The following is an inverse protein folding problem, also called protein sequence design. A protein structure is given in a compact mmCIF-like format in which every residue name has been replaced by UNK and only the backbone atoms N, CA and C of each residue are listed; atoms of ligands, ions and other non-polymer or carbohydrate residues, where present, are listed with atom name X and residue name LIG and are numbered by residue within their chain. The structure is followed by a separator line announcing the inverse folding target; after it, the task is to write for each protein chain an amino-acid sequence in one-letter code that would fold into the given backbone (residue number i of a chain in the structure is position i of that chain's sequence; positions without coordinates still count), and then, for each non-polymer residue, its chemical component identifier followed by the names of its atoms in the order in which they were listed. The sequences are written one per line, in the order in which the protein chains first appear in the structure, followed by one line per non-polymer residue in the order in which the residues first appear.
data_IF_878569611476
#
_entry.id   IF_878569611476
#
_cell.length_a   1.000
_cell.length_b   1.000
_cell.length_c   1.000
_cell.angle_alpha   90.00
_cell.angle_beta   90.00
_cell.angle_gamma   90.00
#
_symmetry.space_group_name_H-M   'P 1'
#
loop_
_entity.id
_entity.type
_entity.pdbx_description
1 polymer ?
#
# COMPACT_ATOMS: atom_id res chain seq x y z
N UNK A 1 8.53 -23.51 -12.06
CA UNK A 1 7.72 -23.12 -12.54
C UNK A 1 7.50 -21.80 -14.19
N UNK A 2 8.52 -20.85 -13.67
CA UNK A 2 8.97 -20.23 -14.96
C UNK A 2 8.07 -18.81 -14.86
N UNK A 3 7.38 -18.94 -13.38
CA UNK A 3 6.74 -17.63 -13.14
C UNK A 3 7.47 -16.42 -13.50
N UNK A 4 6.50 -14.97 -13.17
CA UNK A 4 6.95 -14.34 -13.71
C UNK A 4 5.79 -13.01 -13.22
N UNK A 5 5.96 -12.14 -13.18
CA UNK A 5 4.57 -11.21 -12.62
C UNK A 5 3.83 -10.42 -14.14
N UNK A 6 3.76 -11.41 -15.55
CA UNK A 6 3.28 -11.81 -16.26
C UNK A 6 1.84 -12.55 -16.39
N UNK A 7 1.59 -13.10 -15.06
CA UNK A 7 1.10 -14.18 -15.11
C UNK A 7 -0.11 -13.62 -14.03
N UNK A 8 -1.30 -14.36 -13.99
CA UNK A 8 -2.24 -14.55 -13.11
C UNK A 8 -3.21 -13.49 -13.17
N UNK A 9 -3.37 -12.85 -12.07
CA UNK A 9 -4.33 -11.01 -12.03
C UNK A 9 -3.35 -9.97 -11.99
N UNK A 10 -2.18 -10.54 -11.55
CA UNK A 10 -0.83 -9.18 -11.62
C UNK A 10 -1.03 -8.22 -12.82
N UNK A 11 -0.84 -8.94 -14.08
CA UNK A 11 -0.57 -7.96 -15.00
C UNK A 11 -2.30 -6.88 -15.05
N UNK A 12 -3.33 -7.17 -14.95
CA UNK A 12 -4.16 -6.63 -14.49
C UNK A 12 -4.73 -5.25 -13.38
N UNK A 13 -3.78 -5.60 -12.43
CA UNK A 13 -3.81 -5.26 -11.48
C UNK A 13 -2.71 -4.35 -11.56
N UNK A 14 -1.15 -4.56 -11.67
CA UNK A 14 -0.33 -3.68 -12.38
C UNK A 14 -0.83 -2.45 -13.38
N UNK A 15 -1.32 -2.88 -14.46
CA UNK A 15 -1.85 -2.19 -15.54
C UNK A 15 -2.49 -0.94 -15.07
N UNK A 16 -3.51 -1.24 -14.05
CA UNK A 16 -4.76 -0.67 -13.40
C UNK A 16 -3.71 0.65 -12.20
N UNK A 17 -3.04 0.05 -11.48
CA UNK A 17 -1.58 1.06 -10.62
C UNK A 17 -1.48 1.84 -11.46
N UNK A 18 -0.95 1.56 -12.79
CA UNK A 18 -0.20 2.35 -13.65
C UNK A 18 -1.50 3.55 -14.38
N UNK A 19 -2.29 3.37 -14.84
CA UNK A 19 -3.53 4.15 -14.97
C UNK A 19 -4.03 4.84 -13.72
N UNK A 20 -4.13 4.21 -12.50
CA UNK A 20 -4.50 5.83 -11.46
C UNK A 20 -3.22 6.44 -10.80
N UNK A 21 -2.12 5.75 -11.30
CA UNK A 21 -0.90 7.22 -10.71
C UNK A 21 -0.69 8.17 -12.14
N UNK A 22 -0.97 7.70 -13.12
CA UNK A 22 -1.16 8.76 -14.39
C UNK A 22 -2.10 9.45 -14.91
N UNK A 23 -3.53 9.31 -14.20
CA UNK A 23 -4.16 9.99 -13.29
C UNK A 23 -4.14 11.04 -12.56
N UNK A 24 -3.08 10.70 -11.71
CA UNK A 24 -2.71 11.99 -10.81
C UNK A 24 -1.44 12.22 -11.16
N UNK A 25 -1.36 12.25 -12.39
CA UNK A 25 0.17 13.26 -13.36
C UNK A 25 1.48 12.56 -12.58
N UNK A 26 1.34 11.71 -12.26
CA UNK A 26 2.15 10.56 -11.28
C UNK A 26 2.98 9.88 -12.05
N UNK A 27 3.98 10.04 -12.97
CA UNK A 27 5.23 9.49 -13.75
C UNK A 27 6.13 8.11 -13.38
N UNK A 28 5.79 7.84 -12.11
CA UNK A 28 6.68 7.04 -11.26
C UNK A 28 6.01 6.15 -11.73
N UNK A 29 6.71 4.52 -11.74
CA UNK A 29 6.46 3.01 -11.72
C UNK A 29 6.87 2.08 -10.98
N UNK A 30 6.86 1.72 -9.80
CA UNK A 30 7.77 0.93 -9.00
C UNK A 30 7.65 -0.48 -10.05
N UNK A 31 9.17 -0.99 -9.32
CA UNK A 31 9.63 -1.97 -10.12
C UNK A 31 9.28 -3.45 -9.57
N UNK A 32 8.50 -3.98 -9.71
CA UNK A 32 7.49 -4.98 -9.28
C UNK A 32 8.25 -6.75 -9.67
N UNK A 33 8.45 -7.41 -8.60
CA UNK A 33 8.93 -8.68 -9.20
C UNK A 33 7.91 -9.95 -7.90
N UNK A 34 8.58 -10.66 -8.33
CA UNK A 34 7.78 -12.04 -7.47
C UNK A 34 8.91 -12.72 -5.96
N UNK A 35 7.95 -13.13 -4.96
CA UNK A 35 8.98 -12.84 -4.34
C UNK A 35 8.08 -13.96 -2.85
N UNK A 36 8.36 -14.36 -1.64
CA UNK A 36 7.74 -15.39 -0.77
C UNK A 36 6.59 -14.47 -0.32
N UNK A 37 6.57 -13.15 0.31
CA UNK A 37 5.96 -12.34 0.96
C UNK A 37 5.85 -10.97 0.37
N UNK A 38 4.77 -10.19 0.69
CA UNK A 38 4.60 -8.91 0.42
C UNK A 38 5.49 -8.00 1.02
N UNK A 39 6.57 -6.94 0.33
CA UNK A 39 7.06 -6.29 0.47
C UNK A 39 7.58 -5.24 -0.26
N UNK A 40 8.13 -4.09 0.31
CA UNK A 40 8.33 -2.80 -0.29
C UNK A 40 9.78 -2.44 0.65
N UNK A 41 10.91 -2.83 0.01
CA UNK A 41 12.53 -2.61 0.48
C UNK A 41 13.08 -1.55 1.00
N UNK A 42 12.95 -0.82 1.95
CA UNK A 42 13.09 0.20 3.09
C UNK A 42 14.46 0.76 1.11
N UNK A 43 14.48 2.06 0.95
CA UNK A 43 14.90 2.48 0.02
C UNK A 43 14.93 2.36 -1.14
N UNK A 44 14.32 1.47 -1.81
CA UNK A 44 13.94 0.87 -3.09
C UNK A 44 12.51 1.16 -3.50
N UNK A 45 12.52 1.43 -4.61
CA UNK A 45 11.18 2.24 -5.11
C UNK A 45 10.56 1.67 -6.01
N UNK A 46 10.35 -0.10 -5.35
CA UNK A 46 9.51 -1.26 -5.70
C UNK A 46 8.96 -2.12 -4.72
N UNK A 47 8.32 -3.47 -5.65
CA UNK A 47 7.38 -3.92 -4.88
C UNK A 47 7.23 -5.55 -4.90
N UNK A 48 8.01 -5.53 -3.71
CA UNK A 48 7.69 -7.77 -3.62
C UNK A 48 5.92 -8.38 -3.77
N UNK A 49 5.97 -9.00 -4.44
CA UNK A 49 4.69 -9.33 -4.81
C UNK A 49 4.52 -11.36 -4.69
N UNK A 50 4.02 -11.76 -3.77
CA UNK A 50 3.63 -12.95 -3.19
C UNK A 50 3.53 -13.51 -4.75
N UNK A 51 4.49 -14.59 -4.90
CA UNK A 51 4.83 -15.73 -6.30
C UNK A 51 3.15 -16.25 -6.25
N UNK A 52 2.97 -17.00 -5.26
CA UNK A 52 1.60 -17.67 -5.45
C UNK A 52 0.17 -16.77 -6.02
N UNK A 53 0.36 -15.32 -5.89
CA UNK A 53 -0.33 -14.85 -6.39
C UNK A 53 -0.78 -14.88 -8.11
N UNK A 54 0.82 -15.31 -9.17
CA UNK A 54 0.59 -15.74 -10.06
C UNK A 54 0.35 -17.01 -10.75
N UNK A 55 -0.43 -17.87 -9.84
CA UNK A 55 -0.79 -18.94 -10.53
C UNK A 55 -2.25 -19.27 -9.80
N UNK A 56 -3.51 -19.46 -10.60
CA UNK A 56 -4.56 -20.20 -9.84
C UNK A 56 -4.74 -20.90 -8.15
N UNK A 57 -3.63 -22.24 -8.62
CA UNK A 57 -3.34 -23.24 -8.01
C UNK A 57 -2.48 -22.94 -6.78
N UNK A 58 -1.87 -22.20 -7.25
CA UNK A 58 -0.55 -21.44 -6.53
C UNK A 58 -1.66 -21.07 -4.89
N UNK A 59 -2.28 -19.90 -5.31
CA UNK A 59 -3.20 -19.01 -4.83
C UNK A 59 -4.34 -20.14 -3.88
N UNK A 60 -4.69 -20.96 -4.67
CA UNK A 60 -5.56 -21.99 -3.82
C UNK A 60 -4.94 -22.92 -3.02
N UNK A 61 -3.87 -23.21 -3.16
CA UNK A 61 -3.06 -23.92 -1.90
C UNK A 61 -2.87 -23.13 -0.63
N UNK A 62 -1.89 -21.48 -1.22
CA UNK A 62 -2.14 -20.62 0.26
C UNK A 62 -3.66 -21.04 1.28
N UNK A 63 -4.31 -20.47 -0.07
CA UNK A 63 -6.01 -20.62 1.36
C UNK A 63 -6.43 -22.07 1.96
N UNK A 64 -5.76 -23.11 1.06
CA UNK A 64 -6.43 -24.16 2.14
C UNK A 64 -4.88 -23.93 3.45
N UNK A 65 -3.56 -23.80 3.22
CA UNK A 65 -2.96 -23.66 4.54
C UNK A 65 -2.71 -23.11 5.23
N UNK A 66 -3.38 -21.43 4.79
CA UNK A 66 -3.37 -20.39 5.64
C UNK A 66 -4.57 -19.98 6.11
N UNK A 67 -5.72 -20.41 5.20
CA UNK A 67 -7.06 -19.84 5.46
C UNK A 67 -7.07 -18.53 4.98
N UNK A 68 -6.41 -17.82 4.78
CA UNK A 68 -6.76 -16.57 4.29
C UNK A 68 -5.36 -15.97 3.35
N UNK A 69 -5.58 -15.68 1.76
CA UNK A 69 -4.38 -14.78 1.13
C UNK A 69 -4.51 -13.42 0.89
N UNK A 70 -3.58 -13.08 1.06
CA UNK A 70 -3.64 -11.59 0.94
C UNK A 70 -3.50 -10.86 -0.53
N UNK A 71 -4.21 -10.49 -1.09
CA UNK A 71 -4.20 -10.40 -2.75
C UNK A 71 -5.07 -11.52 -3.35
N UNK A 72 -6.02 -12.32 -2.75
CA UNK A 72 -6.04 -13.50 -3.57
C UNK A 72 -7.07 -13.06 -4.78
N UNK A 73 -7.78 -11.91 -4.39
CA UNK A 73 -8.83 -11.41 -5.12
C UNK A 73 -8.34 -10.01 -6.08
N UNK A 74 -8.40 -9.94 -7.07
CA UNK A 74 -8.26 -8.56 -7.55
C UNK A 74 -8.57 -7.41 -7.12
N UNK A 75 -9.51 -7.39 -6.63
CA UNK A 75 -10.21 -6.24 -5.50
C UNK A 75 -9.25 -6.11 -4.25
N UNK A 76 -8.39 -6.76 -3.70
CA UNK A 76 -7.76 -6.95 -2.39
C UNK A 76 -5.83 -6.86 -2.90
N UNK A 77 -5.81 -7.74 -4.25
CA UNK A 77 -4.93 -7.20 -5.14
C UNK A 77 -4.19 -5.94 -5.54
N UNK A 78 -5.48 -5.19 -6.04
CA UNK A 78 -5.46 -3.39 -6.33
C UNK A 78 -5.49 -2.74 -4.84
N UNK A 79 -5.82 -3.29 -4.18
CA UNK A 79 -5.96 -2.44 -2.25
C UNK A 79 -4.41 -2.58 -2.16
N UNK A 80 -3.75 -3.57 -1.93
CA UNK A 80 -2.79 -3.88 -1.72
C UNK A 80 -1.47 -3.18 -2.38
N UNK A 81 -1.06 -3.50 -3.58
CA UNK A 81 -0.79 -3.00 -4.41
C UNK A 81 -0.66 -1.11 -4.40
N UNK A 82 -1.84 -0.24 -4.17
CA UNK A 82 -1.58 1.01 -4.24
C UNK A 82 -0.69 1.03 -2.31
N UNK A 83 -1.46 0.49 -1.59
CA UNK A 83 -0.59 0.37 -0.37
C UNK A 83 1.07 0.58 -0.59
N UNK A 84 1.74 -0.78 -0.95
CA UNK A 84 2.93 -0.74 -1.61
C UNK A 84 3.58 -0.03 -2.56
N UNK A 85 2.68 0.74 -3.45
CA UNK A 85 3.41 1.94 -4.26
C UNK A 85 3.57 3.18 -3.53
N UNK A 86 2.86 3.21 -2.23
CA UNK A 86 3.32 4.62 -1.34
C UNK A 86 4.22 4.42 -0.74
N UNK A 87 4.55 3.22 -0.42
CA UNK A 87 6.08 2.74 -0.04
C UNK A 87 7.45 2.94 -0.85
N UNK A 88 6.45 2.42 -2.11
CA UNK A 88 7.93 2.62 -3.06
C UNK A 88 8.00 4.13 -3.79
N UNK A 89 6.94 4.94 -3.75
CA UNK A 89 6.97 6.38 -4.10
C UNK A 89 7.86 7.22 -3.20
N UNK A 90 7.51 6.76 -1.86
CA UNK A 90 8.33 7.50 -0.67
C UNK A 90 10.14 7.45 -0.96
N UNK A 91 10.69 6.47 -0.93
CA UNK A 91 12.21 6.81 -1.48
C UNK A 91 12.41 6.95 -2.94
N UNK A 92 11.66 6.73 -3.99
CA UNK A 92 11.45 7.36 -5.22
C UNK A 92 11.64 8.72 -5.37
N UNK A 93 11.10 10.22 -4.77
CA UNK A 93 10.84 11.25 -4.15
C UNK A 93 11.64 11.40 -3.11
N UNK A 94 11.99 11.07 -2.23
CA UNK A 94 12.88 11.52 -0.78
C UNK A 94 11.56 11.81 0.06
N UNK A 95 10.80 11.18 0.13
CA UNK A 95 9.62 12.12 0.39
C UNK A 95 10.08 12.29 2.17
N UNK A 96 10.22 11.66 2.87
CA UNK A 96 10.51 11.11 4.05
C UNK A 96 11.81 11.96 4.94
N UNK A 97 12.58 12.41 3.89
CA UNK A 97 13.03 13.46 4.42
C UNK A 97 12.82 14.96 4.72
N UNK A 98 11.89 14.57 3.43
CA UNK A 98 11.01 16.17 4.21
C UNK A 98 10.87 17.05 5.49
N UNK A 99 11.03 17.98 5.60
CA UNK A 99 10.32 19.01 7.05
C UNK A 99 9.02 18.47 7.61
N UNK A 100 7.95 18.84 5.88
CA UNK A 100 6.69 19.13 6.07
C UNK A 100 6.50 17.64 6.42
N UNK A 101 6.89 16.76 5.81
CA UNK A 101 6.28 14.86 6.12
C UNK A 101 6.48 14.50 7.33
N UNK A 102 7.41 14.71 7.68
CA UNK A 102 7.87 14.50 9.26
C UNK A 102 6.88 15.34 10.44
N UNK A 103 6.12 16.74 9.88
CA UNK A 103 5.51 17.01 10.28
C UNK A 103 4.11 16.71 10.72
N UNK A 104 3.53 15.99 9.30
CA UNK A 104 2.44 15.68 9.16
C UNK A 104 2.69 14.00 9.95
N UNK A 105 3.28 12.71 9.38
CA UNK A 105 3.36 11.74 9.59
C UNK A 105 4.37 11.45 10.51
N UNK A 106 5.37 11.75 11.40
CA UNK A 106 6.29 11.79 12.15
C UNK A 106 7.29 11.45 11.75
N UNK A 107 8.40 10.69 12.18
CA UNK A 107 9.54 10.50 12.17
C UNK A 107 9.62 8.75 11.48
N UNK A 108 10.01 8.80 10.22
CA UNK A 108 10.10 7.48 9.74
C UNK A 108 11.03 6.62 10.48
N UNK A 109 11.99 7.47 11.08
CA UNK A 109 13.41 6.87 11.95
C UNK A 109 12.53 6.04 12.90
N UNK A 110 11.59 5.89 13.59
CA UNK A 110 11.33 5.14 15.07
C UNK A 110 11.02 4.03 13.87
N UNK A 111 11.67 2.81 15.43
CA UNK A 111 11.83 1.58 14.76
C UNK A 111 9.99 0.59 15.06
N UNK A 112 10.11 0.03 14.03
CA UNK A 112 8.92 -0.61 14.15
C UNK A 112 8.62 -1.00 14.91
N UNK A 113 6.99 -1.00 15.91
CA UNK A 113 6.88 -1.63 17.15
C UNK A 113 6.61 -3.41 17.08
N UNK A 114 6.93 -4.53 17.24
CA UNK A 114 6.63 -5.76 17.90
C UNK A 114 4.95 -5.75 17.36
N UNK A 115 4.44 -5.05 18.39
CA UNK A 115 2.96 -5.31 18.33
C UNK A 115 2.73 -4.07 18.31
N UNK A 116 1.14 -3.81 17.63
CA UNK A 116 0.55 -2.12 18.15
C UNK A 116 -1.10 -2.83 18.83
N UNK A 117 -1.73 -1.92 19.35
CA UNK A 117 -3.01 -2.03 19.82
C UNK A 117 -3.82 -1.02 18.86
N UNK A 118 -4.68 -1.18 17.95
CA UNK A 118 -5.30 -0.30 17.35
C UNK A 118 -6.12 0.70 18.36
N UNK A 119 -6.24 1.91 17.79
CA UNK A 119 -7.35 2.59 18.59
C UNK A 119 -8.59 2.70 17.31
N UNK A 120 -9.72 2.50 17.30
CA UNK A 120 -10.69 2.11 16.46
C UNK A 120 -11.35 3.28 16.45
N UNK A 121 -11.88 4.17 17.28
CA UNK A 121 -12.05 5.67 17.45
C UNK A 121 -11.38 6.83 16.70
N UNK A 122 -10.22 6.26 16.96
CA UNK A 122 -9.20 7.32 16.81
C UNK A 122 -9.16 8.03 15.13
N UNK A 123 -9.58 9.17 14.48
CA UNK A 123 -9.82 9.87 13.42
C UNK A 123 -8.51 10.76 12.90
N UNK A 124 -7.33 10.38 13.54
CA UNK A 124 -6.28 10.67 13.26
C UNK A 124 -5.37 9.77 11.85
N UNK A 125 -5.96 8.69 11.70
CA UNK A 125 -5.80 7.79 10.41
C UNK A 125 -7.02 7.57 9.23
N UNK A 126 -6.47 7.61 8.28
CA UNK A 126 -7.26 7.03 7.27
C UNK A 126 -6.96 5.46 7.37
N UNK A 127 -8.53 4.53 6.78
CA UNK A 127 -9.02 3.63 6.81
C UNK A 127 -8.39 3.04 5.32
N UNK A 128 -7.43 2.39 5.23
CA UNK A 128 -7.73 1.39 3.65
C UNK A 128 -7.50 -0.08 4.11
N UNK A 129 -6.19 -0.70 4.37
CA UNK A 129 -5.90 -1.44 4.66
C UNK A 129 -6.91 -1.99 6.27
N UNK A 130 -7.08 -3.57 6.43
CA UNK A 130 -7.82 -4.09 7.67
C UNK A 130 -6.84 -3.66 9.07
N UNK A 131 -7.52 -3.83 10.00
CA UNK A 131 -6.97 -3.18 11.34
C UNK A 131 -6.23 -2.18 11.85
N UNK A 132 -6.46 -1.05 11.11
CA UNK A 132 -6.41 -0.03 11.67
C UNK A 132 -4.61 -0.01 11.07
N UNK A 133 -4.26 -0.21 10.40
CA UNK A 133 -2.68 -0.30 9.73
C UNK A 133 -2.00 0.99 9.62
N UNK A 134 -2.58 2.08 9.67
CA UNK A 134 -2.15 3.23 9.43
C UNK A 134 -1.60 3.75 10.78
N UNK A 135 -2.29 2.84 11.68
CA UNK A 135 -1.53 3.34 13.16
C UNK A 135 -0.01 2.86 13.58
N UNK A 136 0.21 1.79 12.94
CA UNK A 136 1.44 0.68 13.48
C UNK A 136 2.72 1.81 12.93
N UNK A 137 2.84 2.32 12.07
CA UNK A 137 4.10 2.97 11.51
C UNK A 137 3.89 4.13 11.02
N UNK A 138 4.62 5.65 11.04
CA UNK A 138 4.63 6.67 10.31
C UNK A 138 4.53 6.06 8.63
N UNK A 139 5.53 5.46 8.33
CA UNK A 139 5.77 4.95 7.13
C UNK A 139 4.22 3.99 6.64
N UNK A 140 3.58 3.55 7.09
CA UNK A 140 2.42 3.16 7.03
C UNK A 140 1.24 3.82 7.39
N UNK A 141 1.52 5.19 7.75
CA UNK A 141 0.51 6.23 7.54
C UNK A 141 0.45 6.75 6.59
N UNK A 142 1.39 7.10 6.07
CA UNK A 142 1.75 7.37 4.82
C UNK A 142 1.29 6.57 3.30
N UNK A 143 1.65 5.34 3.38
CA UNK A 143 1.30 4.53 2.68
C UNK A 143 -0.67 4.14 2.26
N UNK A 144 -1.18 4.09 3.47
CA UNK A 144 -2.43 3.90 3.62
C UNK A 144 -3.64 4.75 3.50
N UNK A 145 -2.33 6.26 3.62
CA UNK A 145 -2.77 7.63 2.96
C UNK A 145 -2.89 7.53 1.47
N UNK A 146 -2.09 7.64 1.13
CA UNK A 146 -1.40 7.18 -0.59
C UNK A 146 -2.42 6.46 -1.22
N UNK A 147 -2.79 5.20 -0.58
CA UNK A 147 -3.45 4.37 -1.43
C UNK A 147 -4.97 5.14 -1.62
N UNK A 148 -5.72 5.52 -0.04
CA UNK A 148 -7.34 6.33 0.20
C UNK A 148 -6.50 7.60 -1.17
N UNK A 149 -5.73 8.00 -1.31
CA UNK A 149 -6.01 9.52 -2.22
C UNK A 149 -5.37 9.06 -3.44
N UNK A 150 -4.72 7.83 -3.42
CA UNK A 150 -5.03 7.47 -5.08
C UNK A 150 -6.33 7.19 -5.83
N UNK A 151 -6.91 6.36 -5.10
CA UNK A 151 -7.93 5.33 -5.35
C UNK A 151 -8.81 6.17 -5.96
N UNK A 152 -9.36 5.40 -7.24
CA UNK A 152 -10.17 5.88 -8.08
C UNK A 152 -11.64 6.55 -7.39
N UNK A 153 -12.50 7.07 -8.38
CA UNK A 153 -13.76 7.57 -7.50
C UNK A 153 -13.48 7.54 -5.76
N UNK A 154 -12.48 7.91 -5.04
CA UNK A 154 -12.69 7.93 -4.01
C UNK A 154 -13.32 9.19 -3.31
N UNK A 155 -13.66 9.28 -2.40
CA UNK A 155 -14.83 10.23 -1.92
C UNK A 155 -14.33 10.72 -0.62
N UNK A 156 -12.74 10.47 -0.19
CA UNK A 156 -11.96 10.77 0.69
C UNK A 156 -12.36 12.53 1.36
N UNK A 157 -12.32 13.28 0.31
CA UNK A 157 -12.65 14.59 1.02
C UNK A 157 -14.19 14.79 1.61
N UNK A 158 -14.79 14.00 1.41
CA UNK A 158 -16.54 13.89 2.17
C UNK A 158 -16.00 12.77 3.47
N UNK A 159 -15.59 11.98 2.79
CA UNK A 159 -15.39 10.79 3.82
C UNK A 159 -14.40 11.50 5.17
N UNK A 160 -13.36 11.91 5.27
CA UNK A 160 -12.17 12.30 6.16
C UNK A 160 -12.67 14.10 6.51
N UNK A 161 -13.94 14.52 6.07
CA UNK A 161 -14.07 16.17 6.05
C UNK A 161 -14.12 16.95 7.45
N UNK A 162 -14.51 15.99 8.65
CA UNK A 162 -14.30 16.11 9.96
C UNK A 162 -13.38 15.75 11.11
N UNK A 163 -12.26 14.93 10.12
CA UNK A 163 -10.85 14.43 10.55
C UNK A 163 -10.31 14.86 10.52
N UNK A 164 -8.98 15.08 11.19
CA UNK A 164 -7.64 15.01 11.33
C UNK A 164 -7.03 14.79 10.26
N UNK A 165 -7.33 13.43 9.88
CA UNK A 165 -6.74 12.72 9.06
C UNK A 165 -6.53 12.91 7.43
N UNK A 166 -7.65 14.14 7.38
CA UNK A 166 -7.54 14.99 6.44
C UNK A 166 -6.27 16.18 5.91
N UNK A 167 -5.89 15.94 6.77
CA UNK A 167 -4.39 16.94 6.59
C UNK A 167 -3.36 16.41 5.85
N UNK A 168 -3.39 15.17 6.28
CA UNK A 168 -2.91 13.58 5.31
C UNK A 168 -2.69 13.63 4.17
N UNK A 169 -4.00 13.61 3.83
CA UNK A 169 -4.69 13.37 2.55
C UNK A 169 -4.53 15.15 1.59
N UNK A 170 -4.59 16.03 2.35
CA UNK A 170 -4.16 17.18 1.52
C UNK A 170 -2.12 17.33 1.47
N UNK A 171 -1.42 16.65 1.93
CA UNK A 171 -0.32 16.72 1.62
C UNK A 171 0.42 16.23 0.41
#
# INVERSE_FOLDING_TARGET
LGLTTAHGQIPAALARLDDELARRGIRFRPHCWLSEDWFSPDGVPGIAIPFYLAHPRLTRLERRMMHEVEGGNLRCLRRTLRHDAGHAFDPAHRLRRRKNWREVFGAASVPYPVSYVPRPGSRRHVLHLGHWYAQSHPTEDFAETFAVWLAPNSTWRNDYADWPALRKLLY
#
